data_IF_225645330635
#
_entry.id   IF_225645330635
#
_cell.length_a   1.000
_cell.length_b   1.000
_cell.length_c   1.000
_cell.angle_alpha   90.00
_cell.angle_beta   90.00
_cell.angle_gamma   90.00
#
_symmetry.space_group_name_H-M   'P 1'
#
loop_
_entity.id
_entity.type
_entity.pdbx_description
1 polymer ?
#
# COMPACT_ATOMS: atom_id res chain seq x y z
N UNK A 1 11.68 -31.71 8.45
CA UNK A 1 10.94 -30.51 8.91
C UNK A 1 11.78 -28.94 9.10
N UNK A 2 12.90 -28.80 8.29
CA UNK A 2 12.88 -27.46 8.27
C UNK A 2 12.20 -26.49 6.62
N UNK A 3 11.76 -27.43 5.69
CA UNK A 3 11.32 -26.85 3.96
C UNK A 3 9.62 -26.16 4.63
N UNK A 4 8.85 -26.74 5.37
CA UNK A 4 7.87 -26.42 5.79
C UNK A 4 7.51 -25.10 6.29
N UNK A 5 8.74 -24.58 7.55
CA UNK A 5 8.71 -23.72 8.24
C UNK A 5 9.24 -22.12 7.22
N UNK A 6 9.72 -22.63 6.47
CA UNK A 6 10.55 -21.82 5.22
C UNK A 6 9.86 -21.15 4.28
N UNK A 7 8.74 -22.33 3.73
CA UNK A 7 7.58 -22.08 3.22
C UNK A 7 6.58 -20.55 3.52
N UNK A 8 6.28 -21.38 4.55
CA UNK A 8 4.96 -20.70 5.83
C UNK A 8 5.74 -18.99 5.94
N UNK A 9 7.23 -18.92 6.35
CA UNK A 9 7.39 -17.45 6.20
C UNK A 9 7.41 -16.65 5.34
N UNK A 10 7.97 -17.37 3.81
CA UNK A 10 7.99 -16.57 3.03
C UNK A 10 6.38 -16.30 2.47
N UNK A 11 5.54 -17.56 2.24
CA UNK A 11 3.86 -16.87 2.51
C UNK A 11 3.69 -15.60 2.92
N UNK A 12 3.99 -15.45 4.20
CA UNK A 12 3.08 -14.28 4.78
C UNK A 12 4.06 -13.39 4.74
N UNK A 13 4.72 -12.96 4.48
CA UNK A 13 5.48 -11.99 3.63
C UNK A 13 5.48 -11.93 2.79
N UNK A 14 5.19 -12.40 1.35
CA UNK A 14 3.86 -12.42 0.65
C UNK A 14 3.16 -11.37 0.70
N UNK A 15 1.80 -12.09 1.79
CA UNK A 15 0.67 -11.79 1.75
C UNK A 15 0.90 -10.02 2.20
N UNK A 16 1.81 -10.11 3.39
CA UNK A 16 2.13 -8.38 3.81
C UNK A 16 2.61 -7.48 2.79
N UNK A 17 3.62 -7.88 2.24
CA UNK A 17 3.61 -6.96 0.77
C UNK A 17 2.60 -6.68 0.02
N UNK A 18 1.70 -7.86 -0.40
CA UNK A 18 0.10 -7.56 -0.98
C UNK A 18 -0.53 -6.60 -0.38
N UNK A 19 -0.85 -6.80 1.22
CA UNK A 19 -1.80 -5.88 2.34
C UNK A 19 -1.07 -4.44 1.67
N UNK A 20 0.27 -4.17 2.61
CA UNK A 20 0.80 -2.52 2.33
C UNK A 20 0.67 -2.14 0.64
N UNK A 21 0.88 -2.88 -0.30
CA UNK A 21 0.80 -2.19 -1.68
C UNK A 21 -1.18 -2.03 -1.44
N UNK A 22 -1.83 -2.78 -1.88
CA UNK A 22 -3.12 -2.94 -1.48
C UNK A 22 -3.72 -1.70 -0.65
N UNK A 23 -3.18 -1.21 0.51
CA UNK A 23 -4.07 0.24 1.21
C UNK A 23 -2.97 1.13 0.77
N UNK A 24 -1.70 1.07 0.24
CA UNK A 24 -1.12 2.47 -0.27
C UNK A 24 -1.52 3.11 -1.84
N UNK A 25 -1.93 2.03 -2.57
CA UNK A 25 -2.94 2.34 -3.73
C UNK A 25 -3.95 3.38 -3.58
N UNK A 26 -5.05 3.06 -1.98
CA UNK A 26 -6.02 3.94 -2.05
C UNK A 26 -5.61 5.50 -1.81
N UNK A 27 -3.93 5.58 -1.99
CA UNK A 27 -3.51 7.08 -2.35
C UNK A 27 -3.41 7.64 -3.42
N UNK A 28 -3.63 6.83 -4.44
CA UNK A 28 -3.56 7.38 -5.62
C UNK A 28 -4.82 8.32 -5.82
N UNK A 29 -4.67 9.28 -6.92
CA UNK A 29 -3.52 9.87 -7.63
C UNK A 29 -2.84 10.28 -6.41
N UNK A 30 -2.77 10.89 -5.38
CA UNK A 30 -2.45 11.05 -4.16
C UNK A 30 -0.94 11.01 -3.70
N UNK A 31 -0.06 10.88 -2.76
CA UNK A 31 0.78 10.76 -2.56
C UNK A 31 0.75 9.76 -1.25
N UNK A 32 0.88 8.50 -1.74
CA UNK A 32 1.42 7.03 -0.87
C UNK A 32 2.38 7.18 -0.06
N UNK A 33 3.46 8.34 -0.31
CA UNK A 33 5.01 8.36 0.27
C UNK A 33 4.84 8.87 2.10
N UNK A 34 4.09 9.63 2.35
CA UNK A 34 4.11 9.98 3.81
C UNK A 34 3.24 8.87 4.84
N UNK A 35 2.05 8.16 4.63
CA UNK A 35 1.73 7.29 4.89
C UNK A 35 2.59 5.84 5.44
N UNK A 36 3.37 5.57 3.81
CA UNK A 36 4.36 4.73 4.08
C UNK A 36 5.45 4.83 5.29
N UNK A 37 5.79 6.43 5.22
CA UNK A 37 7.48 6.87 5.92
C UNK A 37 6.57 6.33 7.81
N UNK A 38 5.38 6.78 8.05
CA UNK A 38 4.85 7.05 9.25
C UNK A 38 4.23 5.15 9.87
N UNK A 39 3.75 4.56 8.51
CA UNK A 39 3.59 3.58 8.80
C UNK A 39 5.27 2.91 9.67
N UNK A 40 5.93 2.79 8.22
CA UNK A 40 7.32 2.34 8.82
C UNK A 40 8.01 2.81 10.34
N UNK A 41 7.66 4.04 10.77
CA UNK A 41 8.33 4.17 12.13
C UNK A 41 7.28 3.54 13.14
N UNK A 42 5.60 3.21 12.89
CA UNK A 42 5.05 2.60 14.02
C UNK A 42 5.55 1.00 13.89
N UNK A 43 5.85 0.33 12.80
CA UNK A 43 6.33 -1.10 12.75
C UNK A 43 7.80 -1.21 13.76
N UNK A 44 8.23 0.15 13.13
CA UNK A 44 9.62 -0.18 13.87
C UNK A 44 10.01 0.43 15.28
N UNK A 45 8.53 0.96 15.78
CA UNK A 45 8.79 1.85 17.15
C UNK A 45 9.34 0.85 18.02
N UNK A 46 10.20 1.49 18.83
CA UNK A 46 11.11 0.55 20.14
C UNK A 46 9.92 -0.26 20.95
N UNK A 47 9.63 -1.29 21.26
CA UNK A 47 8.97 -2.20 21.89
C UNK A 47 8.07 -3.11 21.40
N UNK A 48 6.69 -3.15 21.32
CA UNK A 48 5.88 -4.45 21.35
C UNK A 48 5.05 -3.25 20.38
N UNK A 49 4.82 -3.64 19.35
CA UNK A 49 3.34 -3.25 17.94
C UNK A 49 2.43 -2.97 19.04
N UNK A 50 1.92 -1.63 18.65
CA UNK A 50 0.09 -1.49 19.34
C UNK A 50 -0.21 -1.22 18.12
N UNK A 51 -0.72 -2.64 17.83
CA UNK A 51 -1.67 -3.21 16.77
C UNK A 51 -2.93 -2.18 16.57
N UNK A 52 -3.33 -1.66 17.57
CA UNK A 52 -4.88 -1.08 17.18
C UNK A 52 -4.23 0.69 17.18
N UNK A 53 -3.28 1.23 17.81
CA UNK A 53 -2.99 2.21 17.32
C UNK A 53 -2.19 2.47 15.36
N UNK A 54 -1.46 1.62 15.58
CA UNK A 54 -1.38 1.21 13.32
C UNK A 54 -2.76 1.63 12.90
N UNK A 55 -3.91 1.06 13.20
CA UNK A 55 -4.78 0.95 12.79
C UNK A 55 -5.59 1.94 12.45
N UNK A 56 -5.75 2.57 13.90
CA UNK A 56 -6.48 3.63 14.13
C UNK A 56 -5.73 5.32 13.19
N UNK A 57 -4.01 4.91 13.14
CA UNK A 57 -3.75 6.06 12.31
C UNK A 57 -3.55 5.78 11.02
N UNK A 58 -3.75 4.15 10.36
CA UNK A 58 -3.92 4.48 8.92
C UNK A 58 -5.21 4.87 8.92
N UNK A 59 -6.28 4.41 9.53
CA UNK A 59 -7.69 5.11 8.92
C UNK A 59 -7.61 6.75 9.24
N UNK A 60 -6.65 7.18 10.28
CA UNK A 60 -6.20 8.77 10.35
C UNK A 60 -6.18 9.22 9.00
N UNK A 61 -5.05 8.75 9.08
CA UNK A 61 -4.17 9.59 7.19
C UNK A 61 -5.48 9.15 5.92
N UNK A 62 -5.98 8.44 5.74
CA UNK A 62 -7.16 8.02 5.01
C UNK A 62 -8.03 8.91 5.21
N UNK A 63 -8.38 9.52 6.64
CA UNK A 63 -9.75 10.07 6.36
C UNK A 63 -9.03 11.90 6.04
N UNK A 64 -8.25 11.69 6.73
CA UNK A 64 -7.08 13.10 6.09
C UNK A 64 -7.43 13.63 4.97
N UNK A 65 -6.88 13.07 4.18
CA UNK A 65 -6.16 13.13 2.56
C UNK A 65 -7.67 13.30 2.30
N UNK A 66 -9.09 12.63 2.62
CA UNK A 66 -10.41 12.73 1.90
C UNK A 66 -10.26 11.70 0.43
N UNK A 67 -9.83 10.69 0.32
CA UNK A 67 -8.93 9.76 -0.82
C UNK A 67 -10.52 9.22 -1.02
N UNK A 68 -11.16 9.23 -0.38
CA UNK A 68 -12.71 8.10 -1.15
C UNK A 68 -13.77 8.33 -0.12
N UNK A 69 -15.40 8.40 -0.47
CA UNK A 69 -16.12 7.87 1.04
C UNK A 69 -16.31 6.33 0.47
N UNK A 70 -15.89 5.64 0.65
CA UNK A 70 -15.52 3.87 0.41
C UNK A 70 -14.57 3.32 1.99
N UNK A 71 -15.38 4.14 2.87
CA UNK A 71 -14.73 3.97 4.22
C UNK A 71 -14.57 2.68 4.73
N UNK A 72 -15.44 1.87 4.25
CA UNK A 72 -16.01 0.70 4.60
C UNK A 72 -15.01 -0.38 3.62
N UNK A 73 -14.45 0.21 2.79
CA UNK A 73 -12.90 -0.62 2.03
C UNK A 73 -12.01 -0.47 2.46
N UNK A 74 -11.46 0.60 3.20
CA UNK A 74 -10.68 1.14 3.75
C UNK A 74 -10.00 0.25 4.79
N UNK A 75 -10.98 -0.12 5.53
CA UNK A 75 -11.05 -0.60 6.90
C UNK A 75 -10.61 -2.38 6.76
N UNK A 76 -11.42 -2.57 5.62
CA UNK A 76 -11.47 -4.22 5.36
C UNK A 76 -9.46 -3.83 5.04
N UNK A 77 -8.99 -2.88 4.31
CA UNK A 77 -7.53 -3.16 4.07
C UNK A 77 -6.71 -2.55 5.29
N UNK A 78 -7.33 -1.89 5.59
CA UNK A 78 -6.57 -1.55 6.96
C UNK A 78 -5.97 -3.05 8.18
N UNK A 79 -7.34 -3.38 7.99
CA UNK A 79 -7.27 -4.91 9.50
C UNK A 79 -6.52 -5.81 8.31
N UNK A 80 -6.72 -6.05 7.13
CA UNK A 80 -5.80 -7.02 6.47
C UNK A 80 -4.18 -6.61 6.58
N UNK A 81 -3.79 -5.68 6.44
CA UNK A 81 -2.81 -5.17 6.58
C UNK A 81 -2.18 -5.20 8.27
N UNK A 82 -2.96 -5.02 9.14
CA UNK A 82 -2.84 -5.48 10.57
C UNK A 82 -2.66 -6.76 10.99
N UNK A 83 -3.15 -7.66 10.04
CA UNK A 83 -3.72 -9.03 10.56
C UNK A 83 -2.13 -9.77 10.01
N UNK A 84 -1.89 -8.90 8.72
CA UNK A 84 -0.57 -9.71 7.88
C UNK A 84 0.84 -9.37 8.86
N UNK A 85 0.74 -7.89 9.38
CA UNK A 85 1.76 -8.09 9.97
C UNK A 85 2.10 -8.76 11.27
N UNK A 86 1.10 -8.88 12.07
CA UNK A 86 0.96 -9.18 13.17
C UNK A 86 1.18 -10.73 13.15
N UNK A 87 1.01 -11.25 11.87
CA UNK A 87 1.04 -13.02 11.94
C UNK A 87 2.46 -12.87 11.70
N UNK A 88 2.97 -11.97 10.33
CA UNK A 88 4.37 -12.05 10.16
C UNK A 88 5.53 -11.42 12.15
N UNK A 89 4.79 -11.14 12.26
CA UNK A 89 5.70 -10.36 13.67
C UNK A 89 5.76 -11.64 14.59
N UNK A 90 4.58 -12.70 14.62
CA UNK A 90 4.52 -14.06 15.49
C UNK A 90 5.58 -14.83 15.03
N UNK A 91 5.79 -14.78 14.04
CA UNK A 91 6.99 -16.06 13.40
C UNK A 91 8.08 -15.62 13.24
N UNK A 92 9.01 -14.09 13.26
CA UNK A 92 9.65 -13.69 13.42
C UNK A 92 10.72 -13.45 14.58
N UNK A 93 11.83 -13.64 14.67
CA UNK A 93 12.69 -12.86 15.55
C UNK A 93 13.27 -11.85 15.78
N UNK A 94 12.90 -11.15 17.10
CA UNK A 94 13.43 -9.03 17.18
C UNK A 94 14.32 -8.97 16.16
N UNK A 95 15.50 -9.95 15.89
CA UNK A 95 16.57 -9.45 15.11
C UNK A 95 16.48 -9.43 13.42
N UNK A 96 15.27 -10.06 12.96
CA UNK A 96 14.55 -9.92 11.66
C UNK A 96 13.74 -9.75 11.13
N UNK A 97 12.95 -8.88 12.55
CA UNK A 97 11.29 -8.06 12.44
C UNK A 97 12.06 -6.61 11.75
N UNK A 98 12.95 -5.24 12.03
CA UNK A 98 13.27 -4.51 10.76
C UNK A 98 13.59 -4.70 9.63
N UNK A 99 14.66 -5.49 9.32
CA UNK A 99 14.77 -5.66 7.82
C UNK A 99 13.62 -6.48 7.10
N UNK A 100 13.13 -7.18 7.84
CA UNK A 100 12.12 -7.42 6.96
C UNK A 100 10.58 -6.68 6.54
N UNK A 101 10.48 -5.44 7.68
CA UNK A 101 9.77 -4.71 7.37
C UNK A 101 10.25 -3.77 6.17
N UNK A 102 11.59 -3.28 6.28
CA UNK A 102 11.95 -2.55 4.96
C UNK A 102 12.33 -3.21 3.95
N UNK A 103 11.92 -4.62 3.87
CA UNK A 103 12.00 -5.42 2.37
C UNK A 103 10.89 -5.13 2.08
N UNK A 104 9.52 -5.46 3.30
CA UNK A 104 8.07 -5.73 3.12
C UNK A 104 7.87 -3.67 2.13
N UNK A 105 8.68 -3.02 2.45
CA UNK A 105 8.20 -1.59 2.44
C UNK A 105 8.61 -1.18 1.10
N UNK A 106 9.92 -1.71 0.97
CA UNK A 106 10.39 -1.54 -0.15
C UNK A 106 9.54 -2.05 -1.34
N UNK A 107 9.44 -3.71 -1.23
CA UNK A 107 8.26 -4.10 -2.44
C UNK A 107 7.28 -3.42 -2.74
N UNK A 108 6.11 -3.16 -1.42
CA UNK A 108 4.97 -2.26 -1.48
C UNK A 108 4.88 -0.86 -2.18
N UNK A 109 6.30 -0.27 -2.14
CA UNK A 109 6.55 0.98 -2.33
C UNK A 109 6.71 1.09 -4.00
N UNK A 110 7.39 0.35 -4.13
CA UNK A 110 7.99 -0.56 -5.79
C UNK A 110 6.42 -0.60 -6.60
N UNK A 111 5.40 -1.53 -5.83
CA UNK A 111 4.21 -1.87 -6.69
C UNK A 111 3.15 -0.84 -6.97
N UNK A 112 3.18 -0.32 -5.72
CA UNK A 112 2.54 1.13 -5.51
C UNK A 112 2.87 2.07 -6.58
N UNK A 113 4.36 2.57 -6.63
CA UNK A 113 4.88 3.06 -7.82
C UNK A 113 4.28 2.76 -9.29
N UNK A 114 4.39 1.68 -9.16
CA UNK A 114 3.90 1.16 -10.60
C UNK A 114 2.63 1.01 -11.20
N UNK A 115 1.71 0.93 -9.68
CA UNK A 115 0.22 1.68 -10.33
C UNK A 115 0.32 2.92 -10.47
N UNK A 116 1.04 3.94 -10.11
CA UNK A 116 0.50 5.17 -9.92
C UNK A 116 1.11 5.83 -11.84
N UNK A 117 2.18 4.73 -12.13
CA UNK A 117 2.44 4.82 -13.53
C UNK A 117 1.72 4.62 -14.24
N UNK A 118 1.14 3.65 -14.12
CA UNK A 118 -0.19 2.94 -14.89
C UNK A 118 -1.55 4.08 -14.83
N UNK A 119 -2.11 4.57 -14.03
CA UNK A 119 -2.64 5.76 -13.62
C UNK A 119 -2.30 6.62 -14.56
N UNK A 120 -0.97 7.46 -14.99
CA UNK A 120 -1.18 8.14 -15.48
C UNK A 120 -0.87 8.34 -16.92
N UNK A 121 -0.68 7.00 -17.27
CA UNK A 121 -0.50 6.65 -18.69
C UNK A 121 -1.52 5.93 -19.29
N UNK A 122 -2.59 6.43 -18.59
CA UNK A 122 -3.90 6.03 -19.47
C UNK A 122 -4.93 7.71 -19.85
N UNK A 123 -4.23 8.16 -21.45
CA UNK A 123 -5.03 9.17 -22.09
C UNK A 123 -6.24 8.26 -21.98
N UNK A 124 -7.22 8.78 -21.67
CA UNK A 124 -8.99 8.49 -21.82
C UNK A 124 -9.64 8.53 -23.41
N UNK A 125 -9.47 7.58 -23.92
CA UNK A 125 -9.46 7.18 -25.62
C UNK A 125 -10.66 8.44 -26.16
N UNK A 126 -11.13 8.69 -24.94
CA UNK A 126 -11.60 10.62 -25.57
C UNK A 126 -10.90 11.76 -25.02
N UNK A 127 -9.98 11.55 -24.84
CA UNK A 127 -9.15 12.92 -25.00
C UNK A 127 -8.43 12.71 -26.28
N UNK A 128 -8.11 11.70 -27.28
CA UNK A 128 -7.54 11.00 -28.20
C UNK A 128 -8.63 12.07 -29.13
N UNK A 129 -9.89 11.47 -29.09
CA UNK A 129 -11.26 11.82 -30.05
C UNK A 129 -11.53 13.05 -30.09
N UNK A 130 -11.05 13.91 -28.93
CA UNK A 130 -11.84 15.41 -28.69
C UNK A 130 -10.73 16.24 -29.61
N UNK A 131 -9.50 16.03 -30.08
CA UNK A 131 -8.24 16.53 -30.46
C UNK A 131 -8.73 16.52 -32.16
N UNK A 132 -9.20 15.26 -32.49
CA UNK A 132 -9.72 14.82 -34.06
C UNK A 132 -10.10 15.81 -34.48
N UNK A 133 -11.94 16.56 -33.68
CA UNK A 133 -12.66 16.93 -33.93
C UNK A 133 -12.49 18.37 -34.00
N UNK A 134 -11.54 18.76 -33.36
CA UNK A 134 -10.77 20.51 -33.16
C UNK A 134 -10.07 20.88 -34.21
N UNK A 135 -9.45 20.05 -35.20
CA UNK A 135 -8.56 20.37 -36.02
C UNK A 135 -9.13 20.07 -37.53
N UNK A 136 -10.58 19.52 -37.24
CA UNK A 136 -11.59 19.80 -38.90
C UNK A 136 -11.87 20.67 -39.09
N UNK A 137 -12.33 21.53 -38.14
CA UNK A 137 -13.04 22.48 -37.71
C UNK A 137 -12.93 24.32 -38.34
N UNK A 138 -11.54 24.34 -38.51
CA UNK A 138 -10.89 25.80 -38.64
C UNK A 138 -9.95 25.66 -40.16
N UNK A 139 -10.54 24.68 -40.97
CA UNK A 139 -10.09 24.84 -42.63
C UNK A 139 -10.98 25.12 -43.24
N UNK A 140 -11.24 26.41 -43.14
CA UNK A 140 -12.26 26.57 -44.55
C UNK A 140 -11.96 27.84 -44.49
#
# INVERSE_FOLDING_TARGET
MMTHQIGTKQEVRERARKALADYLTMFIPGSWKEPLSKLKLLLQANGDVDWEALKGYALMIFDEQRLSEDRVECLARVERLSETFKEIHSILSPAEWHKTVDDIIHAANFRTSKAALHFKRVPTVDDLKGKEKKDVKTKT
#
